data_IF_578536695631
#
_entry.id   IF_578536695631
#
_cell.length_a   1.000
_cell.length_b   1.000
_cell.length_c   1.000
_cell.angle_alpha   90.00
_cell.angle_beta   90.00
_cell.angle_gamma   90.00
#
_symmetry.space_group_name_H-M   'P 1'
#
loop_
_entity.id
_entity.type
_entity.pdbx_description
1 polymer ?
#
# COMPACT_ATOMS: atom_id res chain seq x y z
N UNK A 1 5.86 -15.55 -12.69
CA UNK A 1 5.82 -15.22 -11.65
C UNK A 1 4.79 -15.09 -10.81
N UNK A 2 4.94 -15.01 -10.08
CA UNK A 2 4.15 -15.62 -9.05
C UNK A 2 4.24 -14.36 -7.86
N UNK A 3 2.85 -13.41 -7.30
CA UNK A 3 2.93 -12.77 -6.25
C UNK A 3 1.68 -13.28 -5.67
N UNK A 4 2.12 -13.71 -4.32
CA UNK A 4 1.00 -13.85 -3.35
C UNK A 4 0.02 -13.09 -3.22
N UNK A 5 -1.18 -13.25 -2.87
CA UNK A 5 -2.11 -12.47 -2.12
C UNK A 5 -2.01 -11.78 -1.00
N UNK A 6 -1.12 -12.29 -0.03
CA UNK A 6 -0.28 -11.65 0.50
C UNK A 6 0.78 -10.77 0.47
N UNK A 7 1.36 -10.28 -0.40
CA UNK A 7 2.42 -9.78 -0.97
C UNK A 7 1.95 -8.71 -1.59
N UNK A 8 0.24 -8.81 -2.24
CA UNK A 8 -0.38 -7.55 -2.69
C UNK A 8 -1.09 -6.66 -1.46
N UNK A 9 -1.76 -7.74 -0.39
CA UNK A 9 -2.00 -6.86 0.91
C UNK A 9 -1.54 -7.66 2.16
N UNK A 10 -0.84 -6.36 2.60
CA UNK A 10 0.32 -6.33 3.88
C UNK A 10 -1.16 -5.88 5.07
N UNK A 11 -1.38 -6.08 5.95
CA UNK A 11 -1.28 -5.67 7.43
C UNK A 11 0.15 -4.99 7.56
N UNK A 12 -0.03 -3.17 7.84
CA UNK A 12 0.57 -2.72 8.24
C UNK A 12 0.13 -1.47 9.03
N UNK A 13 1.07 -0.51 8.65
CA UNK A 13 0.99 1.16 9.37
C UNK A 13 0.83 2.35 8.62
N UNK A 14 0.13 3.37 8.84
CA UNK A 14 0.15 4.29 8.20
C UNK A 14 1.80 5.06 8.04
N UNK A 15 1.92 6.05 7.75
CA UNK A 15 0.88 6.58 6.50
C UNK A 15 1.11 6.26 5.18
N UNK A 16 2.66 5.43 5.32
CA UNK A 16 2.85 4.71 3.63
C UNK A 16 3.80 4.08 3.60
N UNK A 17 3.73 3.12 2.56
CA UNK A 17 3.91 1.66 2.65
C UNK A 17 5.53 1.82 2.39
N UNK A 18 5.89 2.59 1.69
CA UNK A 18 7.20 3.08 1.17
C UNK A 18 8.45 3.88 2.27
N UNK A 19 7.96 4.73 2.80
CA UNK A 19 8.47 5.84 3.70
C UNK A 19 8.49 5.31 5.15
N UNK A 20 7.13 4.31 5.65
CA UNK A 20 7.21 4.27 7.12
C UNK A 20 6.82 2.69 7.40
N UNK A 21 6.18 1.70 6.54
CA UNK A 21 6.67 0.35 7.08
C UNK A 21 8.00 -0.22 5.77
N UNK A 22 8.43 0.23 5.07
CA UNK A 22 9.57 -0.35 4.30
C UNK A 22 10.63 0.42 5.27
N UNK A 23 10.84 1.35 5.92
CA UNK A 23 12.03 1.73 6.90
C UNK A 23 11.88 0.58 7.92
N UNK A 24 10.50 0.52 8.57
CA UNK A 24 10.48 -0.30 9.70
C UNK A 24 10.98 -1.71 9.63
N UNK A 25 10.74 -2.48 8.06
CA UNK A 25 11.08 -3.48 8.09
C UNK A 25 12.64 -3.24 7.98
N UNK A 26 13.10 -2.48 7.20
CA UNK A 26 14.13 -2.74 6.99
C UNK A 26 14.98 -2.81 8.53
N UNK A 27 14.51 -1.92 9.47
CA UNK A 27 15.05 -2.08 10.63
C UNK A 27 15.75 -3.46 11.61
N UNK A 28 14.10 -4.33 11.42
CA UNK A 28 13.94 -5.45 11.90
C UNK A 28 14.78 -6.28 10.85
N UNK A 29 15.19 -6.59 9.65
CA UNK A 29 16.06 -7.17 8.79
C UNK A 29 17.20 -7.04 9.34
N UNK A 30 18.29 -5.44 9.52
CA UNK A 30 18.95 -4.87 9.78
C UNK A 30 19.50 -5.96 11.47
N UNK A 31 18.67 -5.65 12.47
CA UNK A 31 18.72 -6.93 13.60
C UNK A 31 18.79 -7.87 13.02
N UNK A 32 18.22 -8.44 12.32
CA UNK A 32 18.52 -10.34 12.16
C UNK A 32 20.02 -10.32 11.37
N UNK A 33 20.29 -9.30 10.59
CA UNK A 33 21.87 -9.16 10.36
C UNK A 33 22.82 -9.58 11.54
N UNK A 34 22.73 -8.29 12.35
CA UNK A 34 23.39 -8.21 13.32
C UNK A 34 23.29 -9.39 14.42
N UNK A 35 22.52 -10.33 14.46
CA UNK A 35 22.27 -11.20 15.21
C UNK A 35 22.93 -12.43 14.69
N UNK A 36 23.26 -12.70 13.13
CA UNK A 36 24.40 -13.61 12.57
C UNK A 36 25.40 -13.53 12.43
N UNK A 37 25.80 -11.60 13.36
CA UNK A 37 27.78 -11.58 13.26
C UNK A 37 28.17 -11.99 14.43
N UNK A 38 29.70 -12.65 13.92
CA UNK A 38 30.41 -12.92 15.13
C UNK A 38 31.13 -12.06 15.73
N UNK A 39 31.00 -10.78 15.82
CA UNK A 39 31.31 -9.65 16.90
C UNK A 39 29.84 -8.98 17.62
N UNK A 40 30.16 -8.21 18.37
CA UNK A 40 29.06 -7.25 19.64
C UNK A 40 28.90 -5.61 18.94
N UNK A 41 28.15 -5.79 18.77
CA UNK A 41 27.56 -4.18 18.52
C UNK A 41 27.46 -3.73 19.69
N UNK A 42 27.85 -1.98 19.91
CA UNK A 42 27.58 -1.35 21.17
C UNK A 42 26.53 -0.53 21.21
N UNK A 43 26.55 0.14 19.29
CA UNK A 43 25.21 1.15 18.73
C UNK A 43 25.01 0.80 17.92
N UNK A 44 24.04 1.87 17.55
CA UNK A 44 23.19 1.56 15.91
C UNK A 44 22.90 3.52 15.58
N UNK A 45 22.92 3.25 14.19
CA UNK A 45 22.74 4.73 13.47
C UNK A 45 21.99 4.40 12.05
N UNK A 46 21.06 5.27 11.34
CA UNK A 46 20.22 5.01 10.38
C UNK A 46 20.41 6.23 9.45
N UNK A 47 20.80 6.33 8.25
CA UNK A 47 20.56 6.96 7.63
C UNK A 47 19.92 7.03 6.53
N UNK A 48 18.80 8.25 5.87
CA UNK A 48 18.08 8.11 5.16
C UNK A 48 18.53 8.95 3.94
N UNK A 49 18.02 9.25 2.86
CA UNK A 49 18.35 9.48 1.48
C UNK A 49 17.14 9.36 0.53
N UNK A 50 17.61 10.30 -0.71
CA UNK A 50 16.78 10.38 -1.82
C UNK A 50 14.91 10.65 -0.78
N UNK A 51 14.41 10.21 -1.35
CA UNK A 51 13.07 10.79 -0.99
C UNK A 51 12.45 10.85 0.33
N UNK A 52 13.26 9.15 1.23
CA UNK A 52 13.22 9.05 2.50
C UNK A 52 13.80 10.43 2.97
N UNK A 53 14.31 11.06 2.62
CA UNK A 53 14.98 12.18 3.28
C UNK A 53 13.99 13.03 3.40
N UNK A 54 13.72 13.32 1.98
CA UNK A 54 12.93 15.02 1.78
C UNK A 54 11.50 14.79 2.21
N UNK A 55 10.83 13.83 2.13
CA UNK A 55 9.72 13.62 2.56
C UNK A 55 9.15 12.84 3.82
N UNK A 56 10.58 12.61 4.66
CA UNK A 56 10.33 11.67 5.61
C UNK A 56 9.62 12.16 6.86
N UNK A 57 10.29 13.34 7.14
CA UNK A 57 9.40 14.26 8.28
C UNK A 57 7.82 14.03 8.14
N UNK A 58 7.11 13.61 6.78
CA UNK A 58 5.90 13.92 6.63
C UNK A 58 4.82 12.46 6.56
N UNK A 59 5.82 11.88 6.56
CA UNK A 59 5.81 9.79 6.42
C UNK A 59 6.16 9.31 7.97
N UNK A 60 6.54 10.00 8.78
CA UNK A 60 6.73 9.81 9.98
C UNK A 60 8.55 8.42 10.00
N UNK A 61 9.36 8.50 9.12
CA UNK A 61 9.80 7.88 8.68
C UNK A 61 11.09 7.62 9.60
N UNK A 62 11.65 8.72 10.75
CA UNK A 62 12.74 8.73 11.58
C UNK A 62 11.70 7.88 12.79
N UNK A 63 10.86 7.89 12.61
CA UNK A 63 9.54 6.99 13.69
C UNK A 63 9.73 6.11 13.22
N UNK A 64 9.46 5.12 12.00
CA UNK A 64 9.23 4.15 11.53
C UNK A 64 10.65 3.28 11.73
N UNK A 65 12.02 3.99 11.23
CA UNK A 65 12.99 3.59 11.17
C UNK A 65 13.50 3.53 13.16
N UNK A 66 13.29 3.71 13.93
CA UNK A 66 13.50 4.17 15.48
C UNK A 66 12.88 2.48 16.13
N UNK A 67 11.35 2.67 15.47
CA UNK A 67 10.50 1.40 16.29
C UNK A 67 10.99 -0.08 15.61
N UNK A 68 11.82 0.19 14.35
CA UNK A 68 12.14 -1.14 13.27
C UNK A 68 13.40 -1.58 14.45
N UNK A 69 13.87 -0.64 14.36
CA UNK A 69 15.26 -1.02 15.28
C UNK A 69 15.00 -1.34 16.76
N UNK A 70 14.01 -0.99 17.01
CA UNK A 70 13.70 -1.59 18.52
C UNK A 70 12.58 -3.05 18.66
N UNK A 71 12.47 -3.64 17.27
CA UNK A 71 11.78 -4.95 16.90
C UNK A 71 10.67 -4.66 16.69
N UNK A 72 10.03 -3.45 16.33
CA UNK A 72 8.63 -3.57 15.48
C UNK A 72 8.46 -3.79 14.28
N UNK A 73 7.36 -4.76 13.99
CA UNK A 73 6.51 -5.22 12.60
C UNK A 73 5.64 -4.19 12.25
N UNK A 74 5.49 -3.76 10.89
CA UNK A 74 4.33 -3.37 10.65
C UNK A 74 2.62 -4.30 10.67
N UNK A 75 3.18 -5.66 10.44
CA UNK A 75 2.45 -6.69 11.09
C UNK A 75 2.00 -6.94 12.33
N UNK A 76 2.37 -6.46 13.30
CA UNK A 76 1.78 -6.63 14.80
C UNK A 76 1.72 -5.34 15.23
N UNK A 77 1.87 -4.15 14.36
CA UNK A 77 2.27 -2.92 15.20
C UNK A 77 0.77 -2.69 16.47
N UNK A 78 1.61 -2.25 16.96
CA UNK A 78 0.34 -1.86 18.35
C UNK A 78 0.56 -0.45 18.19
N UNK A 79 -0.23 0.72 18.82
CA UNK A 79 0.04 2.45 18.65
C UNK A 79 0.58 2.68 20.18
N UNK A 80 -0.48 1.73 21.06
CA UNK A 80 0.25 2.10 22.61
C UNK A 80 1.53 2.14 23.15
N UNK A 81 1.94 0.68 22.70
CA UNK A 81 3.39 0.13 23.07
C UNK A 81 4.08 0.80 22.35
N UNK A 82 4.21 1.37 20.72
CA UNK A 82 4.85 1.89 20.25
C UNK A 82 5.23 3.42 20.67
N UNK A 83 4.56 3.73 20.95
CA UNK A 83 4.04 5.08 21.40
C UNK A 83 5.19 5.20 22.92
N UNK A 84 5.11 4.60 23.91
CA UNK A 84 5.58 4.20 24.78
C UNK A 84 7.12 3.91 24.92
N UNK A 85 7.60 3.17 24.31
CA UNK A 85 8.44 2.40 23.62
C UNK A 85 9.64 3.65 22.69
N UNK A 86 8.63 4.42 21.80
CA UNK A 86 9.44 5.50 21.35
C UNK A 86 10.10 6.93 22.48
N UNK A 87 9.21 7.24 23.27
CA UNK A 87 8.80 8.01 24.31
C UNK A 87 10.48 7.53 25.24
N UNK A 88 10.56 5.95 25.68
CA UNK A 88 11.49 5.53 26.05
C UNK A 88 12.95 5.91 25.86
N UNK A 89 12.66 5.44 24.45
CA UNK A 89 14.18 5.65 23.65
C UNK A 89 14.73 7.09 23.46
N UNK A 90 13.80 8.27 23.42
CA UNK A 90 14.18 9.20 23.29
C UNK A 90 14.72 9.71 24.38
N UNK A 91 14.08 9.50 25.52
CA UNK A 91 14.46 9.39 27.18
C UNK A 91 15.59 8.80 27.30
N UNK A 92 16.15 7.75 26.87
CA UNK A 92 17.69 6.59 27.81
C UNK A 92 17.82 7.05 26.75
N UNK A 93 18.16 7.19 25.35
CA UNK A 93 18.88 6.90 24.36
C UNK A 93 19.25 5.62 23.88
N UNK A 94 18.59 4.31 24.02
CA UNK A 94 18.83 3.22 23.76
C UNK A 94 18.10 2.45 23.52
N UNK A 95 18.27 1.03 22.48
CA UNK A 95 17.07 0.30 22.27
C UNK A 95 17.62 -1.26 22.96
N UNK A 96 16.36 -1.72 22.97
CA UNK A 96 16.79 -3.20 23.88
C UNK A 96 15.72 -4.69 22.85
N UNK A 97 16.25 -4.43 21.54
CA UNK A 97 15.72 -5.65 20.85
C UNK A 97 16.20 -7.04 20.97
N UNK A 98 14.79 -8.05 21.05
CA UNK A 98 15.05 -8.85 21.55
C UNK A 98 16.09 -9.55 20.84
N UNK A 99 17.08 -10.59 21.51
CA UNK A 99 18.26 -11.45 21.41
C UNK A 99 19.89 -10.30 21.12
N UNK A 100 19.57 -9.30 21.12
CA UNK A 100 20.26 -8.38 21.10
C UNK A 100 20.93 -7.83 22.21
N UNK A 101 22.14 -7.18 22.64
CA UNK A 101 22.72 -6.75 24.20
C UNK A 101 21.65 -5.11 24.01
N UNK A 102 21.58 -4.42 25.05
CA UNK A 102 21.50 -2.78 25.07
C UNK A 102 22.37 -2.16 23.97
N UNK A 103 21.68 -1.55 23.29
CA UNK A 103 22.56 -0.67 22.01
C UNK A 103 22.17 0.41 22.34
N UNK A 104 23.38 1.36 22.41
CA UNK A 104 23.39 3.35 22.07
C UNK A 104 22.58 3.39 20.90
N UNK A 105 21.53 4.33 21.16
CA UNK A 105 20.67 4.84 20.22
C UNK A 105 19.73 6.29 20.56
N UNK A 106 20.39 7.58 20.32
CA UNK A 106 19.94 8.15 20.31
C UNK A 106 19.31 8.97 18.91
N UNK A 107 18.02 9.37 18.90
CA UNK A 107 17.32 9.47 17.58
C UNK A 107 17.08 10.93 17.11
N UNK A 108 17.89 11.76 18.12
CA UNK A 108 18.04 13.12 17.72
C UNK A 108 20.12 13.23 16.77
N UNK A 109 20.65 12.55 17.02
CA UNK A 109 22.12 12.49 16.25
C UNK A 109 22.46 11.14 15.74
N UNK A 110 21.35 9.48 15.83
CA UNK A 110 21.39 8.76 14.98
C UNK A 110 20.39 8.17 13.71
N UNK A 111 19.26 9.58 13.57
CA UNK A 111 19.01 9.39 13.04
C UNK A 111 19.17 10.66 11.63
N UNK A 112 19.79 10.31 10.60
CA UNK A 112 20.52 11.06 10.00
C UNK A 112 19.23 11.39 8.27
N UNK A 113 18.78 12.54 8.84
CA UNK A 113 18.54 13.35 7.19
C UNK A 113 19.05 13.85 6.02
N UNK A 114 19.94 12.25 5.45
CA UNK A 114 20.68 12.57 3.92
C UNK A 114 20.19 13.30 3.07
N UNK A 115 20.25 14.67 2.72
CA UNK A 115 20.05 15.65 1.28
C UNK A 115 20.72 15.81 0.44
N UNK A 116 22.05 14.67 0.29
CA UNK A 116 23.08 14.54 -0.50
C UNK A 116 22.19 13.64 -1.56
N UNK A 117 23.60 13.70 -2.53
CA UNK A 117 22.75 12.49 -3.97
C UNK A 117 22.01 11.48 -3.40
N UNK A 118 21.34 10.95 -4.10
CA UNK A 118 20.70 9.73 -4.24
C UNK A 118 21.28 8.68 -4.59
N UNK A 119 21.23 7.28 -3.00
CA UNK A 119 22.42 6.16 -3.26
C UNK A 119 21.71 5.33 -4.84
N UNK A 120 22.81 5.41 -5.27
CA UNK A 120 22.61 4.21 -6.13
C UNK A 120 21.07 3.21 -6.52
N UNK A 121 20.47 3.30 -7.50
CA UNK A 121 19.94 1.96 -7.13
C UNK A 121 18.42 2.54 -7.32
N UNK A 122 17.94 3.16 -6.17
CA UNK A 122 16.66 2.90 -5.92
C UNK A 122 16.46 4.94 -4.45
N UNK A 123 15.64 5.37 -5.32
CA UNK A 123 15.51 6.61 -4.77
C UNK A 123 14.38 6.89 -3.14
N UNK A 124 14.64 5.27 -2.48
CA UNK A 124 14.27 5.37 -1.00
C UNK A 124 15.13 4.30 -0.34
N UNK A 125 16.06 5.34 -0.34
CA UNK A 125 17.65 4.28 -0.09
C UNK A 125 17.77 4.61 1.77
N UNK A 126 18.07 3.33 2.46
CA UNK A 126 18.48 4.10 3.89
C UNK A 126 19.90 2.91 3.76
N UNK A 127 20.24 4.10 4.81
CA UNK A 127 21.84 3.07 5.50
C UNK A 127 21.85 2.59 6.99
N UNK A 128 21.71 1.31 7.55
CA UNK A 128 22.02 0.61 8.49
C UNK A 128 23.20 0.68 9.13
N UNK A 129 23.79 1.18 9.97
CA UNK A 129 24.94 1.09 10.55
C UNK A 129 25.32 0.32 12.03
N UNK A 130 25.96 -0.74 12.51
CA UNK A 130 26.35 -0.97 13.84
C UNK A 130 27.40 -0.54 14.22
N UNK A 131 27.75 0.20 15.51
CA UNK A 131 28.73 0.77 15.97
C UNK A 131 29.59 -0.15 17.27
N UNK A 132 30.85 -0.06 17.15
CA UNK A 132 31.22 -0.24 18.66
C UNK A 132 31.67 0.91 19.38
N UNK A 133 32.27 0.53 20.85
CA UNK A 133 31.92 1.29 21.94
C UNK A 133 32.66 2.24 21.69
N UNK A 134 33.68 2.67 20.73
CA UNK A 134 34.04 4.05 20.21
C UNK A 134 33.44 4.99 18.83
N UNK A 135 32.28 4.57 18.61
CA UNK A 135 31.47 4.70 17.88
C UNK A 135 31.46 4.88 16.88
N UNK A 136 33.22 3.92 16.04
CA UNK A 136 32.87 3.70 14.99
C UNK A 136 32.28 2.83 13.95
N UNK A 137 32.32 2.78 12.70
CA UNK A 137 30.92 2.06 12.10
C UNK A 137 31.84 0.56 11.52
N UNK A 138 31.40 -0.21 12.17
CA UNK A 138 31.72 -1.97 12.13
C UNK A 138 31.10 -2.71 11.33
N UNK A 139 29.84 -2.30 11.24
CA UNK A 139 29.07 -3.11 10.14
C UNK A 139 28.07 -1.95 9.43
N UNK A 140 27.82 -2.26 7.96
CA UNK A 140 27.09 -1.56 7.40
C UNK A 140 25.86 -2.08 6.23
N UNK A 141 24.95 -2.14 6.48
CA UNK A 141 23.44 -2.58 5.15
C UNK A 141 23.15 -1.48 4.85
N UNK A 142 23.22 -1.61 3.10
CA UNK A 142 22.23 -0.77 2.45
C UNK A 142 21.10 -1.23 2.41
N UNK A 143 19.70 -0.68 2.40
CA UNK A 143 18.72 -1.37 2.24
C UNK A 143 17.78 -0.11 0.99
N UNK A 144 16.61 -1.00 0.33
CA UNK A 144 15.78 0.19 -0.44
C UNK A 144 14.03 -0.18 -0.09
N UNK A 145 13.53 0.54 -0.03
CA UNK A 145 12.12 0.41 0.13
C UNK A 145 11.54 0.44 -1.14
N UNK A 146 11.41 -0.56 -1.74
CA UNK A 146 10.82 -0.34 -3.32
C UNK A 146 9.40 -0.59 -3.83
N UNK A 147 8.61 0.20 -2.44
CA UNK A 147 6.76 0.24 -2.63
C UNK A 147 6.40 -0.96 -2.43
N UNK A 148 5.00 -0.90 -1.57
CA UNK A 148 4.12 -2.09 -1.10
C UNK A 148 5.07 -2.35 0.14
N UNK A 149 5.43 -1.83 0.87
CA UNK A 149 6.09 -2.28 2.47
C UNK A 149 7.31 -3.73 1.71
N UNK A 150 7.96 -3.51 0.12
CA UNK A 150 8.65 -4.38 0.26
C UNK A 150 10.59 -4.01 -0.04
N UNK A 151 11.27 -4.65 0.93
CA UNK A 151 12.66 -4.17 1.22
C UNK A 151 13.41 -5.12 0.88
N UNK A 152 14.45 -4.62 0.04
CA UNK A 152 16.04 -4.97 -0.49
C UNK A 152 17.28 -4.66 -0.26
N UNK A 153 17.83 -5.35 0.00
CA UNK A 153 19.61 -4.94 0.24
C UNK A 153 19.81 -4.54 -1.54
N UNK A 154 21.58 -3.58 -0.99
CA UNK A 154 21.81 -3.41 -2.19
C UNK A 154 22.15 -4.33 -3.19
N UNK A 155 22.19 -5.43 -2.25
CA UNK A 155 22.97 -6.83 -3.10
C UNK A 155 22.03 -7.36 -4.20
N UNK A 156 20.89 -7.55 -3.16
CA UNK A 156 19.80 -8.19 -3.94
C UNK A 156 18.70 -7.16 -5.10
N UNK A 157 18.90 -6.31 -5.26
CA UNK A 157 18.44 -4.93 -6.14
C UNK A 157 19.57 -5.08 -7.37
N UNK A 158 20.77 -5.18 -7.02
CA UNK A 158 21.69 -5.16 -7.87
C UNK A 158 22.08 -6.49 -9.26
N UNK A 159 21.55 -7.72 -8.12
CA UNK A 159 21.04 -8.84 -8.43
C UNK A 159 20.04 -9.06 -9.46
N UNK A 160 19.22 -8.02 -9.12
CA UNK A 160 18.01 -8.61 -9.67
C UNK A 160 16.70 -9.41 -9.30
N UNK A 161 17.06 -9.28 -8.01
CA UNK A 161 16.30 -10.67 -6.97
C UNK A 161 14.98 -9.95 -7.35
N UNK A 162 14.18 -10.71 -7.91
CA UNK A 162 12.29 -10.12 -7.77
C UNK A 162 12.03 -11.08 -6.85
N UNK A 163 10.87 -10.40 -6.07
CA UNK A 163 10.14 -10.90 -4.58
C UNK A 163 9.51 -12.59 -5.08
N UNK A 164 9.84 -12.75 -6.32
CA UNK A 164 9.60 -14.30 -6.50
C UNK A 164 10.65 -15.18 -6.47
N UNK A 165 10.11 -16.08 -5.44
CA UNK A 165 11.29 -17.18 -5.15
C UNK A 165 11.24 -18.29 -6.39
N UNK A 166 10.99 -18.08 -7.67
CA UNK A 166 11.15 -18.83 -9.07
C UNK A 166 10.16 -20.04 -8.80
N UNK A 167 9.91 -20.58 -8.00
CA UNK A 167 9.31 -21.82 -7.49
C UNK A 167 7.94 -22.09 -9.04
N UNK A 168 7.67 -22.87 -9.34
CA UNK A 168 6.82 -22.96 -10.20
C UNK A 168 5.73 -23.40 -9.64
N UNK A 169 4.33 -22.65 -9.97
CA UNK A 169 2.76 -22.53 -9.52
C UNK A 169 2.24 -23.22 -11.02
N UNK A 170 1.26 -23.79 -10.47
CA UNK A 170 0.03 -24.29 -11.47
C UNK A 170 -0.34 -23.37 -12.59
N UNK A 171 -0.80 -22.16 -12.63
CA UNK A 171 -1.30 -21.00 -13.15
C UNK A 171 0.12 -19.80 -13.49
N UNK A 172 0.96 -19.94 -13.89
CA UNK A 172 2.29 -18.78 -14.02
C UNK A 172 2.12 -17.76 -14.70
N UNK A 173 0.73 -16.97 -15.17
CA UNK A 173 0.40 -16.05 -16.34
C UNK A 173 0.93 -14.44 -15.64
N UNK A 174 1.70 -14.25 -16.85
CA UNK A 174 2.76 -12.78 -16.69
C UNK A 174 1.80 -12.05 -17.54
N UNK A 175 0.97 -11.94 -18.05
CA UNK A 175 0.22 -10.79 -18.85
C UNK A 175 -1.86 -11.52 -18.42
N UNK A 176 -2.56 -10.77 -18.93
CA UNK A 176 -3.48 -10.60 -19.09
C UNK A 176 -4.30 -11.36 -20.18
N UNK A 177 -3.56 -11.45 -21.05
CA UNK A 177 -3.89 -12.44 -21.56
C UNK A 177 -3.59 -13.85 -21.91
N UNK A 178 -2.32 -14.14 -20.79
CA UNK A 178 -2.15 -15.56 -20.48
C UNK A 178 -3.42 -15.81 -19.89
N UNK A 179 -3.42 -14.90 -18.53
CA UNK A 179 -4.66 -15.27 -17.89
C UNK A 179 -6.00 -15.27 -18.27
N UNK A 180 -6.45 -14.86 -19.28
CA UNK A 180 -7.51 -15.59 -19.86
C UNK A 180 -7.07 -16.63 -20.58
N UNK A 181 -6.18 -16.83 -21.36
CA UNK A 181 -5.96 -18.35 -22.27
C UNK A 181 -6.05 -19.26 -21.01
N UNK A 182 -5.33 -19.51 -20.11
CA UNK A 182 -5.16 -19.95 -19.09
C UNK A 182 -6.86 -20.27 -18.20
N UNK A 183 -7.75 -19.35 -18.30
CA UNK A 183 -9.17 -19.36 -18.03
C UNK A 183 -10.13 -20.16 -18.86
N UNK A 184 -9.94 -19.39 -20.04
CA UNK A 184 -10.55 -20.36 -21.24
C UNK A 184 -10.26 -21.91 -21.27
N UNK A 185 -8.98 -22.26 -21.51
CA UNK A 185 -8.53 -23.73 -21.01
C UNK A 185 -8.75 -24.51 -20.29
N UNK A 186 -8.85 -23.55 -19.19
CA UNK A 186 -9.06 -24.62 -17.59
C UNK A 186 -10.54 -24.80 -17.02
N UNK A 187 -11.19 -23.41 -17.84
CA UNK A 187 -12.75 -23.29 -17.23
C UNK A 187 -12.58 -22.76 -15.76
N UNK A 188 -11.39 -22.27 -14.92
CA UNK A 188 -11.67 -21.73 -13.74
C UNK A 188 -11.94 -20.23 -13.86
N UNK A 189 -12.15 -19.93 -13.08
CA UNK A 189 -12.31 -18.36 -12.59
C UNK A 189 -10.99 -18.19 -12.40
N UNK A 190 -10.51 -16.51 -12.21
CA UNK A 190 -9.03 -15.99 -11.98
C UNK A 190 -9.07 -16.62 -10.76
N UNK A 191 -10.39 -16.08 -9.76
CA UNK A 191 -9.89 -16.64 -8.58
C UNK A 191 -9.16 -17.85 -7.73
N UNK A 192 -10.31 -18.43 -8.62
CA UNK A 192 -9.80 -19.97 -8.69
C UNK A 192 -8.25 -20.74 -8.89
N UNK A 193 -8.12 -20.31 -10.13
CA UNK A 193 -6.31 -20.13 -10.43
C UNK A 193 -5.46 -19.63 -9.26
N UNK A 194 -5.71 -18.31 -9.01
CA UNK A 194 -4.94 -17.68 -8.24
C UNK A 194 -5.19 -18.77 -7.07
N UNK A 195 -6.04 -19.11 -6.14
CA UNK A 195 -6.39 -19.71 -5.21
C UNK A 195 -5.47 -21.16 -5.01
N UNK A 196 -5.39 -21.76 -6.48
CA UNK A 196 -4.48 -23.02 -6.70
C UNK A 196 -2.85 -22.37 -6.40
N UNK A 197 -2.38 -21.75 -7.25
CA UNK A 197 -1.45 -20.96 -7.12
C UNK A 197 -0.87 -20.74 -5.84
N UNK A 198 -1.48 -20.01 -4.93
CA UNK A 198 -1.74 -19.70 -3.02
C UNK A 198 -1.61 -21.69 -2.73
N UNK A 199 -2.32 -22.48 -2.67
CA UNK A 199 -2.61 -23.40 -2.32
C UNK A 199 -0.81 -24.14 -2.82
N UNK A 200 -0.44 -24.22 -3.55
CA UNK A 200 0.95 -24.84 -4.03
C UNK A 200 2.20 -24.01 -3.04
N UNK A 201 1.86 -23.39 -2.13
CA UNK A 201 2.82 -22.67 -1.08
C UNK A 201 2.45 -22.91 0.09
N UNK A 202 0.89 -23.33 -0.05
CA UNK A 202 0.61 -23.47 1.82
C UNK A 202 -0.59 -23.56 2.09
N UNK A 203 -1.12 -23.99 3.09
CA UNK A 203 -2.24 -25.08 3.65
C UNK A 203 -3.39 -24.03 3.43
N UNK A 204 -4.64 -24.87 2.67
CA UNK A 204 -5.93 -24.27 2.58
C UNK A 204 -6.60 -23.67 4.10
N UNK A 205 -6.28 -24.11 5.29
CA UNK A 205 -6.28 -22.80 6.87
C UNK A 205 -5.66 -22.14 6.82
N UNK A 206 -4.45 -22.24 6.22
CA UNK A 206 -3.44 -20.79 6.58
C UNK A 206 -4.21 -19.68 5.57
N UNK A 207 -4.32 -20.27 4.13
CA UNK A 207 -4.95 -19.12 3.08
C UNK A 207 -6.04 -18.41 3.72
N UNK A 208 -6.98 -19.57 3.95
CA UNK A 208 -8.37 -18.89 4.60
C UNK A 208 -8.32 -18.44 5.64
N UNK A 209 -7.47 -18.03 6.82
CA UNK A 209 -7.42 -17.09 7.95
C UNK A 209 -6.24 -16.01 7.17
N UNK A 210 -5.48 -16.44 6.64
CA UNK A 210 -5.06 -14.84 5.83
C UNK A 210 -5.77 -13.75 5.59
N UNK A 211 -7.10 -14.04 4.52
CA UNK A 211 -7.68 -13.64 3.71
C UNK A 211 -8.64 -13.11 4.53
N UNK A 212 -8.75 -13.74 5.59
CA UNK A 212 -10.21 -13.32 6.21
C UNK A 212 -9.62 -12.02 7.81
N UNK A 213 -8.49 -12.26 8.06
CA UNK A 213 -7.50 -11.23 8.69
C UNK A 213 -7.09 -9.95 7.98
N UNK A 214 -7.02 -10.61 6.66
CA UNK A 214 -6.86 -9.02 5.49
C UNK A 214 -8.39 -8.50 5.46
N UNK A 215 -9.29 -8.63 5.18
CA UNK A 215 -10.75 -8.33 5.60
C UNK A 215 -11.11 -7.97 6.31
N UNK A 216 -10.69 -8.55 8.13
CA UNK A 216 -11.20 -7.99 9.42
C UNK A 216 -10.35 -6.63 9.46
N UNK A 217 -8.89 -6.44 8.98
CA UNK A 217 -8.49 -5.48 9.26
C UNK A 217 -8.91 -4.11 8.68
N UNK A 218 -9.15 -4.46 7.36
CA UNK A 218 -9.83 -3.46 6.29
C UNK A 218 -10.75 -3.25 7.05
N UNK A 219 -12.05 -3.73 7.07
CA UNK A 219 -13.60 -3.27 7.84
C UNK A 219 -13.36 -2.61 9.01
N UNK A 220 -12.33 -2.93 10.04
CA UNK A 220 -12.20 -2.06 11.20
C UNK A 220 -11.43 -1.11 11.00
N UNK A 221 -10.57 -1.03 10.17
CA UNK A 221 -10.34 0.40 9.76
C UNK A 221 -11.16 1.69 9.60
N UNK A 222 -12.14 1.03 8.23
CA UNK A 222 -13.16 1.77 8.01
C UNK A 222 -14.33 1.92 9.14
N UNK A 223 -14.46 1.56 10.13
CA UNK A 223 -15.51 1.14 11.10
C UNK A 223 -14.53 2.64 12.25
N UNK A 224 -13.42 2.58 12.32
CA UNK A 224 -12.38 3.66 13.43
C UNK A 224 -12.60 4.99 12.35
N UNK A 225 -12.10 4.88 11.70
CA UNK A 225 -12.24 6.04 10.51
C UNK A 225 -13.60 6.67 10.56
N UNK A 226 -14.59 6.25 10.64
CA UNK A 226 -16.38 6.76 10.83
C UNK A 226 -16.66 7.00 12.25
N UNK A 227 -15.92 6.55 13.41
CA UNK A 227 -15.74 6.71 14.87
C UNK A 227 -15.50 7.82 15.14
N UNK A 228 -14.21 8.27 14.19
CA UNK A 228 -13.13 9.30 14.59
C UNK A 228 -13.18 10.62 13.91
N UNK A 229 -13.27 12.04 14.77
CA UNK A 229 -12.97 12.99 14.43
C UNK A 229 -11.53 14.07 14.42
N UNK A 230 -12.01 15.15 14.24
CA UNK A 230 -11.08 15.90 14.77
C UNK A 230 -9.77 16.35 13.82
N UNK A 231 -8.28 16.83 13.68
CA UNK A 231 -7.63 16.79 12.70
C UNK A 231 -6.19 15.95 12.68
N UNK A 232 -6.11 15.76 11.55
CA UNK A 232 -5.25 14.92 11.00
C UNK A 232 -3.65 15.66 11.61
N UNK A 233 -2.73 14.35 11.88
CA UNK A 233 -1.17 15.17 12.10
C UNK A 233 -0.57 15.62 11.00
N UNK A 234 0.47 16.28 11.35
CA UNK A 234 1.82 16.68 10.16
C UNK A 234 1.56 18.92 9.88
N UNK A 235 0.70 19.29 10.91
CA UNK A 235 0.46 20.54 10.86
C UNK A 235 -0.03 20.91 9.13
N UNK A 236 -0.52 20.19 8.61
CA UNK A 236 -1.92 20.86 7.14
C UNK A 236 -3.12 21.01 7.84
N UNK A 237 -3.68 20.68 8.87
CA UNK A 237 -4.55 21.05 9.48
C UNK A 237 -6.03 21.04 8.99
N UNK A 238 -5.62 19.36 8.35
CA UNK A 238 -6.90 18.64 7.49
C UNK A 238 -8.06 18.36 8.52
N UNK A 239 -8.90 18.50 8.44
CA UNK A 239 -10.08 18.14 9.45
C UNK A 239 -10.52 16.83 8.57
N UNK A 240 -10.94 15.73 9.88
CA UNK A 240 -11.14 14.17 9.60
C UNK A 240 -12.86 14.36 9.01
N UNK A 241 -13.03 14.13 7.78
CA UNK A 241 -15.08 14.40 7.39
C UNK A 241 -15.75 12.87 6.63
N UNK A 242 -15.05 12.11 7.80
CA UNK A 242 -15.48 10.72 7.10
C UNK A 242 -16.47 10.50 8.16
N UNK A 243 -16.43 10.98 9.47
CA UNK A 243 -17.68 10.96 10.52
C UNK A 243 -18.62 12.03 10.09
N UNK A 244 -18.71 13.01 9.90
CA UNK A 244 -19.73 14.00 9.39
C UNK A 244 -20.60 13.44 8.79
N UNK A 245 -19.75 13.06 7.55
CA UNK A 245 -20.16 12.82 6.21
C UNK A 245 -21.54 11.44 6.42
N UNK A 246 -20.60 10.35 7.39
CA UNK A 246 -21.26 9.21 7.80
C UNK A 246 -22.76 9.77 8.70
N UNK A 247 -22.68 10.15 9.13
CA UNK A 247 -23.64 10.94 10.37
C UNK A 247 -24.43 11.01 9.24
N UNK A 248 -24.47 12.39 8.87
CA UNK A 248 -25.48 13.07 8.13
C UNK A 248 -25.94 12.02 7.13
N UNK A 249 -25.35 11.07 6.32
CA UNK A 249 -25.81 10.06 5.34
C UNK A 249 -26.51 8.89 6.02
N UNK A 250 -26.25 8.30 7.40
CA UNK A 250 -27.20 7.50 8.13
C UNK A 250 -28.35 8.48 8.30
N UNK A 251 -28.37 9.98 8.67
CA UNK A 251 -30.19 10.46 8.86
C UNK A 251 -30.25 10.28 8.04
N UNK A 252 -30.05 10.77 6.57
CA UNK A 252 -30.88 10.59 5.87
C UNK A 252 -31.42 9.18 4.99
N UNK A 253 -30.98 7.93 5.90
CA UNK A 253 -31.15 6.76 5.73
C UNK A 253 -32.49 6.11 5.77
N UNK A 254 -33.12 6.73 6.64
CA UNK A 254 -35.01 6.66 7.21
C UNK A 254 -35.40 7.49 6.17
N UNK A 255 -35.16 8.51 5.00
CA UNK A 255 -35.73 9.43 4.78
C UNK A 255 -36.31 8.93 3.02
N UNK A 256 -37.77 9.31 2.48
CA UNK A 256 -38.25 8.50 1.83
C UNK A 256 -37.57 9.19 0.53
N UNK A 257 -37.01 10.51 0.49
CA UNK A 257 -36.09 11.15 -0.82
C UNK A 257 -34.62 11.08 -0.64
N UNK A 258 -33.87 9.80 -1.43
CA UNK A 258 -32.58 10.05 -1.18
C UNK A 258 -31.87 10.49 -2.74
N UNK A 259 -30.93 11.24 -2.58
CA UNK A 259 -30.62 11.24 -4.21
C UNK A 259 -30.08 10.68 -4.73
N UNK A 260 -29.96 10.58 -6.45
CA UNK A 260 -29.35 8.80 -7.09
C UNK A 260 -28.03 9.03 -6.65
N UNK A 261 -27.25 10.24 -6.50
CA UNK A 261 -25.54 10.65 -6.41
C UNK A 261 -25.06 9.90 -5.13
N UNK A 262 -26.20 9.65 -3.86
CA UNK A 262 -26.31 9.30 -2.67
C UNK A 262 -24.79 8.60 -2.41
N UNK A 263 -25.47 7.43 -3.12
CA UNK A 263 -24.30 6.07 -3.42
C UNK A 263 -22.83 6.37 -4.01
N UNK A 264 -22.72 7.25 -4.22
CA UNK A 264 -20.91 7.88 -4.38
C UNK A 264 -20.26 8.21 -3.41
N UNK A 265 -21.36 9.28 -2.30
CA UNK A 265 -21.18 9.77 -1.60
C UNK A 265 -20.99 8.42 -0.16
N UNK A 266 -21.11 7.18 0.25
CA UNK A 266 -21.16 6.17 0.73
C UNK A 266 -19.90 5.30 0.47
N UNK A 267 -19.30 5.41 -0.65
CA UNK A 267 -18.27 4.98 -1.41
C UNK A 267 -16.99 5.88 -0.80
N UNK A 268 -17.24 7.43 -1.26
CA UNK A 268 -16.28 8.06 -1.23
C UNK A 268 -15.94 8.23 0.45
N UNK A 269 -17.18 7.98 1.35
CA UNK A 269 -17.32 8.44 2.72
C UNK A 269 -16.10 7.12 3.47
N UNK A 270 -16.65 5.50 3.32
CA UNK A 270 -15.80 4.26 3.57
C UNK A 270 -13.76 4.46 2.92
N UNK A 271 -13.95 4.76 1.57
CA UNK A 271 -12.47 5.34 1.28
C UNK A 271 -11.56 6.43 2.00
N UNK A 272 -12.51 7.49 2.59
CA UNK A 272 -11.97 8.51 3.48
C UNK A 272 -11.63 8.23 4.68
N UNK A 273 -12.52 7.34 5.30
CA UNK A 273 -12.41 6.82 6.48
C UNK A 273 -11.07 5.65 6.38
N UNK A 274 -10.49 5.27 5.29
CA UNK A 274 -9.56 4.49 5.98
C UNK A 274 -8.62 5.14 5.39
N UNK A 275 -8.14 6.56 4.65
CA UNK A 275 -7.25 6.77 4.40
C UNK A 275 -7.34 8.15 5.26
N UNK A 276 -7.61 8.40 6.11
CA UNK A 276 -8.18 9.78 7.60
C UNK A 276 -6.91 8.24 8.66
N UNK A 277 -7.38 7.13 8.53
CA UNK A 277 -6.88 6.36 9.90
C UNK A 277 -5.14 6.28 9.63
N UNK A 278 -5.28 6.18 8.21
CA UNK A 278 -3.72 5.94 7.23
C UNK A 278 -2.74 6.96 7.57
N UNK A 279 -3.51 8.40 7.35
CA UNK A 279 -2.81 9.35 7.36
C UNK A 279 -2.64 9.93 8.98
N UNK A 280 -3.04 9.36 9.89
CA UNK A 280 -2.87 9.42 11.51
C UNK A 280 -2.26 8.80 11.75
N UNK A 281 -1.56 7.39 11.56
CA UNK A 281 -0.61 6.31 11.75
C UNK A 281 -1.05 5.29 11.93
N UNK A 282 -2.82 5.10 12.52
CA UNK A 282 -3.29 3.86 12.58
C UNK A 282 -3.10 2.35 11.98
N UNK A 283 -3.70 1.38 11.69
CA UNK A 283 -3.55 0.09 10.98
C UNK A 283 -4.44 0.13 10.33
N UNK A 284 -3.39 0.08 8.95
CA UNK A 284 -4.36 0.08 7.57
C UNK A 284 -3.98 -1.72 7.10
N UNK A 285 -4.45 -2.23 5.96
CA UNK A 285 -3.99 -2.40 4.62
C UNK A 285 -3.35 -2.03 3.61
N UNK A 286 -2.12 -2.33 3.49
CA UNK A 286 -1.37 -1.88 1.99
C UNK A 286 -2.79 -2.64 0.64
N UNK A 287 -3.19 -1.76 -0.56
CA UNK A 287 -3.81 -2.23 -1.22
C UNK A 287 -3.42 -1.38 -2.38
N UNK A 288 -2.76 -1.72 -3.27
CA UNK A 288 -1.37 -2.30 -3.15
C UNK A 288 -0.67 -1.03 -2.32
N UNK A 289 -0.71 -0.07 -2.11
CA UNK A 289 -0.21 0.70 -1.52
C UNK A 289 -0.94 1.32 -0.22
N UNK A 290 -0.10 2.27 0.86
CA UNK A 290 -0.96 3.12 2.07
C UNK A 290 -1.87 4.34 1.15
N UNK A 291 -1.16 4.78 0.26
CA UNK A 291 -1.46 6.07 -0.52
C UNK A 291 -2.89 5.50 -0.99
N UNK A 292 -3.10 4.64 -1.39
CA UNK A 292 -4.22 3.71 -2.20
C UNK A 292 -5.32 2.36 -1.53
N UNK A 293 -5.21 2.91 0.03
CA UNK A 293 -5.65 2.04 0.88
C UNK A 293 -7.44 1.94 1.13
N UNK A 294 -7.48 2.83 0.97
CA UNK A 294 -9.12 3.34 0.69
C UNK A 294 -9.44 2.85 -0.24
N UNK A 295 -9.26 2.56 -1.20
CA UNK A 295 -10.40 2.15 -2.71
C UNK A 295 -10.72 0.71 -2.45
N UNK A 296 -9.81 -0.14 -2.02
CA UNK A 296 -10.62 -1.84 -2.38
C UNK A 296 -11.45 -1.96 -1.18
N UNK A 297 -11.10 -1.53 0.24
CA UNK A 297 -12.07 -1.70 1.64
C UNK A 297 -13.39 -1.01 1.29
N UNK A 298 -13.47 0.12 0.62
CA UNK A 298 -14.38 0.98 0.40
C UNK A 298 -15.90 0.29 -0.69
N UNK A 299 -14.73 -0.85 -1.60
CA UNK A 299 -15.86 -1.17 -2.76
C UNK A 299 -15.98 -2.38 -2.50
N UNK A 300 -15.29 -3.22 -1.27
CA UNK A 300 -15.91 -4.51 -0.85
C UNK A 300 -17.17 -3.93 0.27
N UNK A 301 -17.31 -3.10 1.46
CA UNK A 301 -17.84 -2.40 1.95
C UNK A 301 -19.35 -2.00 1.14
N UNK A 302 -18.88 -1.05 0.05
CA UNK A 302 -19.87 -0.80 -0.69
C UNK A 302 -20.81 -1.71 -1.05
N UNK A 303 -20.04 -2.85 -1.65
CA UNK A 303 -20.82 -3.81 -2.26
C UNK A 303 -21.74 -4.66 -1.07
N UNK A 304 -20.88 -5.29 0.29
CA UNK A 304 -21.94 -5.75 1.44
C UNK A 304 -23.20 -5.36 1.59
N UNK A 305 -22.67 -3.53 2.11
CA UNK A 305 -23.74 -3.27 2.60
C UNK A 305 -25.06 -2.44 1.31
N UNK A 306 -24.54 -2.41 0.48
CA UNK A 306 -25.48 -1.79 -1.23
C UNK A 306 -26.14 -3.07 -2.09
N UNK A 307 -25.17 -3.70 -2.35
CA UNK A 307 -25.58 -4.33 -3.48
C UNK A 307 -26.61 -6.09 -2.78
N UNK A 308 -27.73 -6.16 -3.11
CA UNK A 308 -28.71 -7.25 -2.70
C UNK A 308 -28.15 -8.48 -2.97
N UNK A 309 -28.06 -9.13 -2.32
CA UNK A 309 -27.23 -10.38 -2.23
C UNK A 309 -26.04 -10.73 -1.84
N UNK A 310 -25.42 -9.87 -2.15
CA UNK A 310 -23.39 -9.57 -1.34
C UNK A 310 -23.23 -10.11 -0.26
N UNK A 311 -22.80 -11.51 -0.29
CA UNK A 311 -22.15 -12.15 1.32
C UNK A 311 -20.96 -12.13 1.76
N UNK A 312 -20.43 -11.71 2.84
CA UNK A 312 -18.92 -11.54 3.32
C UNK A 312 -18.32 -13.36 2.91
N UNK A 313 -18.79 -14.27 2.83
CA UNK A 313 -18.09 -15.70 2.12
C UNK A 313 -17.81 -15.39 0.92
N UNK A 314 -18.16 -14.21 -0.38
CA UNK A 314 -17.32 -14.45 -1.56
C UNK A 314 -16.36 -12.64 -1.38
N UNK A 315 -15.96 -12.24 -0.12
CA UNK A 315 -14.68 -11.74 0.12
C UNK A 315 -13.39 -12.33 -0.70
N UNK A 316 -12.91 -13.16 -0.01
CA UNK A 316 -11.89 -14.26 -0.52
C UNK A 316 -11.76 -14.29 -2.15
N UNK A 317 -13.02 -14.60 -2.63
CA UNK A 317 -13.12 -14.37 -4.00
C UNK A 317 -12.23 -12.85 -4.76
N UNK A 318 -13.42 -11.91 -4.26
CA UNK A 318 -13.25 -10.91 -4.49
C UNK A 318 -11.28 -10.28 -4.30
N UNK A 319 -11.13 -10.12 -3.13
CA UNK A 319 -9.19 -10.77 -2.83
C UNK A 319 -8.39 -11.17 -3.83
N UNK A 320 -8.77 -12.45 -4.00
CA UNK A 320 -7.73 -13.20 -4.83
C UNK A 320 -7.79 -12.81 -6.12
N UNK A 321 -8.89 -12.23 -6.60
CA UNK A 321 -9.10 -11.49 -8.16
C UNK A 321 -7.65 -10.47 -8.46
N UNK A 322 -8.37 -9.58 -7.25
CA UNK A 322 -7.96 -8.32 -7.15
C UNK A 322 -6.31 -8.53 -6.90
N UNK A 323 -5.83 -9.44 -6.51
CA UNK A 323 -4.42 -10.05 -6.09
C UNK A 323 -3.91 -10.35 -7.18
N UNK A 324 -4.76 -10.73 -8.22
CA UNK A 324 -4.20 -11.28 -9.77
C UNK A 324 -3.77 -10.22 -10.85
N UNK A 325 -4.90 -9.22 -10.55
CA UNK A 325 -4.43 -7.71 -11.44
C UNK A 325 -3.32 -6.93 -10.71
N UNK A 326 -3.37 -7.16 -9.62
CA UNK A 326 -2.28 -6.64 -8.87
C UNK A 326 -1.14 -6.74 -8.92
N UNK A 327 -0.67 -8.11 -9.07
CA UNK A 327 0.31 -8.70 -9.79
C UNK A 327 1.05 -8.54 -10.88
N UNK A 328 -0.38 -8.54 -11.95
CA UNK A 328 0.05 -8.15 -13.49
C UNK A 328 0.97 -6.85 -13.86
N UNK A 329 -0.26 -6.01 -12.93
CA UNK A 329 0.85 -4.51 -12.87
C UNK A 329 2.07 -4.49 -12.16
N UNK A 330 2.24 -4.48 -11.33
CA UNK A 330 3.37 -4.50 -10.60
C UNK A 330 4.43 -5.22 -11.04
N UNK A 331 4.08 -6.33 -11.88
CA UNK A 331 5.20 -6.94 -13.05
C UNK A 331 5.52 -6.46 -14.13
N UNK A 332 4.10 -5.64 -14.55
CA UNK A 332 4.65 -5.44 -16.15
C UNK A 332 4.57 -3.62 -16.20
N UNK A 333 4.21 -3.18 -15.14
CA UNK A 333 4.72 -1.52 -14.79
C UNK A 333 5.27 -1.18 -13.75
N UNK A 334 4.66 -0.63 -12.42
CA UNK A 334 4.96 -0.32 -10.99
C UNK A 334 3.67 -0.26 -10.18
N UNK A 335 3.18 -0.19 -8.90
CA UNK A 335 2.15 0.24 -8.38
C UNK A 335 3.27 1.02 -7.03
N UNK A 336 4.42 1.61 -7.48
CA UNK A 336 4.76 2.61 -6.61
C UNK A 336 4.53 4.50 -6.93
N UNK A 337 3.98 5.00 -6.40
CA UNK A 337 4.02 6.73 -6.47
C UNK A 337 5.38 7.57 -6.98
N UNK A 338 6.57 6.73 -6.63
CA UNK A 338 7.76 7.64 -7.06
C UNK A 338 8.30 7.42 -7.99
N UNK A 339 7.51 5.73 -8.92
CA UNK A 339 8.02 5.42 -9.96
C UNK A 339 7.35 6.22 -11.27
N UNK A 340 5.93 5.75 -10.62
CA UNK A 340 4.89 6.32 -11.81
C UNK A 340 3.98 7.03 -11.34
N UNK A 341 4.05 7.87 -10.33
CA UNK A 341 2.79 8.62 -10.03
C UNK A 341 1.53 7.63 -9.41
N UNK A 342 0.59 8.74 -9.21
CA UNK A 342 -1.03 7.98 -8.35
C UNK A 342 -1.64 7.35 -9.35
N UNK A 343 -1.00 7.63 -10.62
CA UNK A 343 -1.61 5.88 -11.42
C UNK A 343 -1.15 4.99 -11.50
N UNK A 344 -0.30 4.52 -10.49
CA UNK A 344 0.29 3.51 -10.30
C UNK A 344 0.01 2.84 -8.85
N UNK A 345 -0.53 4.07 -7.83
CA UNK A 345 -1.33 3.41 -6.77
C UNK A 345 -2.87 3.43 -6.56
N UNK A 346 -3.65 4.96 -6.84
CA UNK A 346 -4.92 5.04 -6.95
C UNK A 346 -5.42 3.88 -8.18
N UNK A 347 -4.81 4.21 -9.06
CA UNK A 347 -5.33 3.54 -10.51
C UNK A 347 -5.13 2.12 -10.59
N UNK A 348 -3.94 1.34 -9.99
CA UNK A 348 -3.97 0.25 -9.54
C UNK A 348 -4.87 -0.26 -8.92
N UNK A 349 -5.08 0.51 -7.34
CA UNK A 349 -5.84 -0.10 -6.89
C UNK A 349 -7.37 0.04 -7.16
N UNK A 350 -7.87 1.02 -7.97
CA UNK A 350 -9.17 1.04 -8.59
C UNK A 350 -9.32 -0.65 -9.85
N UNK A 351 -8.19 -0.58 -10.38
CA UNK A 351 -8.09 -1.80 -11.17
C UNK A 351 -8.36 -3.07 -10.36
N UNK A 352 -7.98 -3.00 -9.34
CA UNK A 352 -8.14 -4.68 -8.59
C UNK A 352 -9.61 -4.31 -7.91
N UNK A 353 -9.76 -2.97 -7.45
CA UNK A 353 -11.38 -3.50 -6.51
C UNK A 353 -12.65 -3.57 -7.61
N UNK A 354 -12.41 -2.96 -9.40
CA UNK A 354 -13.33 -3.32 -10.33
C UNK A 354 -13.37 -4.55 -11.14
N UNK A 355 -11.92 -5.38 -11.11
CA UNK A 355 -11.76 -6.62 -10.98
C UNK A 355 -12.42 -7.43 -9.82
N UNK A 356 -12.27 -7.02 -8.89
CA UNK A 356 -12.37 -7.95 -7.58
C UNK A 356 -13.64 -7.71 -7.34
N UNK A 357 -14.52 -6.77 -8.05
CA UNK A 357 -16.31 -6.19 -7.85
C UNK A 357 -16.80 -7.15 -8.68
N UNK A 358 -16.37 -6.85 -10.03
CA UNK A 358 -17.07 -7.52 -10.97
C UNK A 358 -16.96 -9.14 -10.84
N UNK A 359 -16.11 -9.93 -10.73
CA UNK A 359 -16.13 -11.21 -10.15
C UNK A 359 -17.03 -11.80 -9.27
N UNK A 360 -16.86 -11.25 -8.11
CA UNK A 360 -18.39 -12.00 -7.08
C UNK A 360 -19.60 -10.92 -7.30
N UNK A 361 -19.79 -10.26 -8.81
CA UNK A 361 -21.26 -10.04 -9.49
C UNK A 361 -21.50 -10.83 -10.39
N UNK A 362 -20.57 -12.20 -10.57
CA UNK A 362 -20.93 -12.84 -11.95
C UNK A 362 -20.18 -12.89 -13.01
N UNK A 363 -19.40 -11.97 -13.56
CA UNK A 363 -18.53 -11.49 -14.37
C UNK A 363 -17.90 -13.02 -15.02
N UNK A 364 -17.53 -12.92 -16.17
CA UNK A 364 -16.92 -13.77 -17.07
C UNK A 364 -15.16 -13.33 -16.96
N UNK A 365 -14.39 -14.08 -16.97
CA UNK A 365 -12.95 -13.53 -17.02
C UNK A 365 -12.23 -12.37 -18.14
N UNK A 366 -13.39 -12.64 -18.85
CA UNK A 366 -13.32 -11.46 -19.88
C UNK A 366 -14.20 -10.15 -19.43
N UNK A 367 -14.99 -9.81 -18.84
CA UNK A 367 -15.85 -8.74 -18.29
C UNK A 367 -14.76 -8.38 -16.85
N UNK A 368 -13.97 -9.56 -16.14
CA UNK A 368 -13.58 -8.81 -14.90
C UNK A 368 -12.31 -8.06 -15.67
N UNK A 369 -11.41 -8.87 -16.91
CA UNK A 369 -10.53 -7.77 -17.21
C UNK A 369 -10.26 -6.65 -17.86
N UNK A 370 -11.34 -6.77 -18.61
CA UNK A 370 -12.63 -4.93 -19.28
C UNK A 370 -12.42 -4.29 -17.81
N UNK A 371 -13.16 -4.54 -16.60
CA UNK A 371 -13.37 -3.74 -15.59
C UNK A 371 -12.46 -3.13 -15.05
N UNK A 372 -11.13 -3.96 -14.81
CA UNK A 372 -9.51 -3.73 -14.50
C UNK A 372 -9.14 -2.69 -15.15
N UNK A 373 -9.35 -2.72 -16.89
CA UNK A 373 -8.52 -1.87 -17.75
C UNK A 373 -9.20 -0.44 -17.97
N UNK A 374 -10.98 -0.74 -17.78
CA UNK A 374 -11.74 0.41 -17.96
C UNK A 374 -11.12 1.68 -16.78
N UNK A 375 -10.82 1.09 -15.69
CA UNK A 375 -10.68 1.76 -14.05
C UNK A 375 -9.27 2.27 -14.45
N UNK A 376 -8.39 1.30 -15.06
CA UNK A 376 -7.02 1.63 -14.49
C UNK A 376 -6.60 3.00 -16.12
N UNK A 377 -6.83 2.83 -17.37
CA UNK A 377 -7.19 3.81 -18.09
C UNK A 377 -7.64 4.66 -17.82
N UNK A 378 -8.23 5.12 -16.71
CA UNK A 378 -8.84 6.36 -16.68
C UNK A 378 -8.52 7.08 -15.51
N UNK A 379 -7.04 6.37 -15.02
CA UNK A 379 -6.02 7.07 -13.92
C UNK A 379 -5.00 7.51 -14.88
N UNK A 380 -4.79 7.06 -15.92
CA UNK A 380 -3.64 7.47 -16.66
C UNK A 380 -3.44 8.95 -16.18
N UNK A 381 -1.72 9.12 -16.30
CA UNK A 381 -0.99 10.51 -16.19
C UNK A 381 -1.43 11.02 -15.05
N UNK A 382 -1.89 10.59 -13.69
CA UNK A 382 -2.28 10.75 -12.50
C UNK A 382 -0.93 10.96 -11.91
N UNK A 383 -0.75 12.43 -11.62
CA UNK A 383 0.65 12.81 -10.91
C UNK A 383 0.37 12.37 -9.21
N UNK A 384 1.72 11.99 -8.63
CA UNK A 384 1.79 12.05 -6.68
C UNK A 384 2.39 13.25 -6.35
N UNK A 385 1.92 14.08 -5.75
CA UNK A 385 2.12 15.53 -5.47
C UNK A 385 1.46 15.73 -4.26
N UNK A 386 1.07 15.29 -3.37
CA UNK A 386 0.88 15.12 -1.99
C UNK A 386 1.42 16.52 -1.30
N UNK A 387 0.36 17.36 -0.75
CA UNK A 387 0.50 18.83 0.08
C UNK A 387 2.04 18.56 1.29
N UNK A 388 3.05 19.24 1.21
CA UNK A 388 3.85 19.23 2.29
C UNK A 388 4.22 17.42 2.02
N UNK A 389 4.19 16.49 1.50
CA UNK A 389 4.44 15.89 1.14
C UNK A 389 3.86 14.33 2.45
N UNK A 390 2.64 14.59 3.04
CA UNK A 390 1.01 14.00 3.46
C UNK A 390 0.47 13.79 2.64
N UNK A 391 0.21 11.93 3.23
CA UNK A 391 -0.73 11.19 2.35
C UNK A 391 -2.25 11.57 3.04
N UNK A 392 -2.45 12.85 2.76
CA UNK A 392 -3.56 13.45 3.09
C UNK A 392 -4.30 14.57 1.86
N UNK A 393 -3.67 15.09 1.64
CA UNK A 393 -4.42 16.27 0.38
C UNK A 393 -2.80 16.01 -0.75
N UNK A 394 -3.87 15.30 -1.97
CA UNK A 394 -5.04 15.00 -2.12
C UNK A 394 -5.50 13.42 -2.43
N UNK A 395 -4.54 12.88 -1.75
CA UNK A 395 -4.73 11.59 -1.58
C UNK A 395 -5.87 10.91 -1.05
N UNK A 396 -7.18 11.57 0.32
CA UNK A 396 -8.30 11.01 0.69
C UNK A 396 -8.87 11.54 0.04
N UNK A 397 -9.11 12.26 -1.21
CA UNK A 397 -10.21 12.54 -1.72
C UNK A 397 -9.93 11.70 -3.18
N UNK A 398 -8.76 11.20 -3.53
CA UNK A 398 -8.34 10.45 -4.92
C UNK A 398 -8.62 8.77 -4.86
N UNK A 399 -8.83 8.79 -3.16
CA UNK A 399 -9.24 7.24 -2.83
C UNK A 399 -11.07 7.37 -3.35
N UNK A 400 -11.53 8.21 -2.38
CA UNK A 400 -12.88 8.31 -2.84
C UNK A 400 -13.42 8.10 -4.30
N UNK A 401 -12.69 9.07 -5.40
CA UNK A 401 -12.84 9.41 -6.46
C UNK A 401 -12.10 7.66 -6.81
N UNK A 402 -11.55 6.85 -6.91
CA UNK A 402 -10.94 5.98 -7.10
C UNK A 402 -11.89 4.50 -6.80
N UNK A 403 -12.72 4.57 -5.61
CA UNK A 403 -13.67 3.58 -5.50
C UNK A 403 -14.83 3.89 -6.44
N UNK A 404 -14.88 5.39 -6.50
CA UNK A 404 -16.19 5.61 -7.24
C UNK A 404 -15.97 5.13 -9.00
N UNK A 405 -14.82 5.27 -9.37
CA UNK A 405 -14.84 4.54 -10.68
C UNK A 405 -14.24 3.50 -10.68
N UNK A 406 -13.93 2.30 -10.03
CA UNK A 406 -13.99 1.29 -9.63
C UNK A 406 -15.18 0.31 -9.99
N UNK A 407 -16.59 1.51 -9.10
CA UNK A 407 -17.62 0.52 -9.31
C UNK A 407 -18.40 0.95 -10.74
N UNK A 408 -18.24 1.97 -10.80
CA UNK A 408 -18.32 2.68 -12.36
C UNK A 408 -17.99 1.44 -13.47
N UNK A 409 -16.73 1.04 -13.58
CA UNK A 409 -16.22 0.19 -14.43
C UNK A 409 -16.81 -1.40 -14.46
N UNK A 410 -16.57 -2.20 -13.44
CA UNK A 410 -17.45 -2.85 -13.36
C UNK A 410 -18.99 -2.85 -13.54
N UNK A 411 -19.46 -1.94 -13.23
CA UNK A 411 -20.95 -1.79 -13.71
C UNK A 411 -21.12 -1.67 -15.07
N UNK A 412 -19.92 -1.18 -15.69
CA UNK A 412 -20.13 -0.81 -17.38
C UNK A 412 -19.71 -2.04 -17.63
N UNK A 413 -18.66 -3.03 -17.78
CA UNK A 413 -18.13 -4.05 -18.05
C UNK A 413 -18.96 -5.44 -17.86
N UNK A 414 -19.66 -5.30 -16.71
CA UNK A 414 -20.80 -6.60 -16.99
C UNK A 414 -21.80 -6.09 -17.53
N UNK A 415 -22.35 -5.01 -17.91
CA UNK A 415 -23.69 -5.04 -18.86
C UNK A 415 -23.13 -5.45 -20.83
N UNK A 416 -21.46 -5.40 -20.95
CA UNK A 416 -21.42 -6.07 -22.15
C UNK A 416 -20.74 -7.36 -21.97
N UNK A 417 -20.50 -8.05 -22.97
CA UNK A 417 -20.31 -9.22 -23.70
C UNK A 417 -18.58 -9.50 -23.07
N UNK A 418 -17.64 -8.61 -22.82
CA UNK A 418 -16.12 -8.79 -22.58
C UNK A 418 -15.47 -8.42 -23.43
N UNK A 419 -15.87 -8.35 -24.78
CA UNK A 419 -15.65 -7.75 -25.84
C UNK A 419 -15.09 -6.27 -25.99
N UNK A 420 -13.42 -5.69 -25.87
CA UNK A 420 -13.10 -4.56 -25.89
C UNK A 420 -11.52 -4.49 -26.85
N UNK A 421 -11.75 -3.00 -27.15
CA UNK A 421 -10.70 -2.71 -28.58
C UNK A 421 -9.32 -2.60 -27.26
N UNK A 422 -9.37 -1.88 -25.90
CA UNK A 422 -8.10 -1.48 -25.29
C UNK A 422 -7.61 -3.21 -24.05
N UNK A 423 -6.95 -3.71 -24.77
CA UNK A 423 -6.73 -5.29 -23.41
C UNK A 423 -5.65 -4.47 -21.84
N UNK A 424 -6.15 -5.14 -21.23
CA UNK A 424 -5.99 -4.59 -20.02
C UNK A 424 -4.36 -4.49 -19.99
N UNK A 425 -3.33 -5.70 -20.37
CA UNK A 425 -1.86 -5.52 -21.09
C UNK A 425 -1.49 -4.07 -21.75
N UNK A 426 -1.91 -3.85 -22.74
CA UNK A 426 -1.82 -2.19 -23.61
C UNK A 426 -2.01 -1.24 -22.35
N UNK A 427 -3.14 -0.88 -21.83
CA UNK A 427 -3.38 0.22 -20.49
C UNK A 427 -1.96 -0.13 -19.76
N UNK A 428 -1.74 -1.14 -19.04
CA UNK A 428 -0.61 -1.50 -18.03
C UNK A 428 0.92 -0.52 -18.93
N UNK A 429 1.20 -1.34 -19.81
CA UNK A 429 2.17 -0.69 -20.86
C UNK A 429 2.18 1.04 -21.02
N UNK A 430 0.98 1.26 -21.37
CA UNK A 430 0.99 2.66 -21.11
C UNK A 430 1.11 3.16 -20.00
N UNK A 431 0.62 3.03 -19.13
CA UNK A 431 0.96 3.38 -17.47
C UNK A 431 2.57 3.00 -17.50
N UNK A 432 3.15 2.56 -17.87
CA UNK A 432 4.64 2.24 -17.53
C UNK A 432 5.44 2.96 -18.49
N UNK A 433 5.28 3.76 -19.62
CA UNK A 433 5.22 4.22 -20.35
C UNK A 433 5.68 6.01 -19.67
N UNK A 434 4.00 6.50 -19.31
CA UNK A 434 3.90 7.69 -19.48
C UNK A 434 4.15 8.07 -17.45
N UNK A 435 4.78 6.79 -16.42
CA UNK A 435 5.59 6.48 -15.65
C UNK A 435 6.58 6.67 -16.08
N UNK A 436 7.37 6.87 -16.95
CA UNK A 436 9.02 6.70 -17.50
C UNK A 436 8.72 8.46 -18.15
N UNK A 437 8.09 8.98 -18.99
CA UNK A 437 7.85 10.34 -19.74
C UNK A 437 7.43 11.24 -18.56
N UNK A 438 7.02 10.91 -16.89
CA UNK A 438 6.17 11.71 -15.64
C UNK A 438 8.01 12.43 -15.14
N UNK A 439 7.60 13.78 -15.41
CA UNK A 439 8.84 14.67 -15.10
C UNK A 439 8.99 14.13 -13.43
N UNK A 440 9.97 13.95 -12.99
CA UNK A 440 10.25 13.81 -11.45
C UNK A 440 9.72 14.64 -10.66
N UNK A 441 9.51 15.48 -10.26
CA UNK A 441 9.07 16.82 -9.81
C UNK A 441 7.50 16.36 -9.28
N UNK A 442 6.86 15.26 -9.87
CA UNK A 442 5.24 14.69 -10.22
C UNK A 442 5.34 13.79 -9.98
N UNK A 443 7.06 13.17 -9.15
CA UNK A 443 6.70 11.38 -8.16
C UNK A 443 6.95 11.66 -7.09
N UNK A 444 5.71 11.86 -6.23
CA UNK A 444 6.18 11.87 -4.53
C UNK A 444 7.07 12.71 -4.05
N UNK A 445 7.75 13.65 -4.93
CA UNK A 445 8.65 14.61 -4.31
C UNK A 445 8.33 16.26 -3.57
N UNK A 446 7.09 16.49 -4.00
CA UNK A 446 6.47 17.50 -3.18
C UNK A 446 6.45 19.12 -3.70
N UNK A 447 7.80 18.65 -5.34
CA UNK A 447 8.40 19.34 -5.42
C UNK A 447 7.71 20.26 -6.99
N UNK A 448 6.65 19.85 -7.25
CA UNK A 448 5.51 20.21 -8.08
C UNK A 448 4.41 19.70 -7.67
N UNK A 449 2.84 20.15 -8.75
CA UNK A 449 1.91 19.93 -9.02
C UNK A 449 1.06 20.51 -7.82
N UNK A 450 0.09 20.17 -7.32
CA UNK A 450 -0.63 20.56 -6.05
C UNK A 450 0.38 21.06 -5.02
N UNK A 451 1.60 20.42 -4.49
CA UNK A 451 2.22 20.20 -3.65
C UNK A 451 2.83 21.73 -3.50
N UNK A 452 3.13 22.84 -4.66
CA UNK A 452 3.78 24.00 -4.74
C UNK A 452 2.47 24.99 -5.35
N UNK A 453 1.72 24.82 -5.57
CA UNK A 453 0.41 25.58 -6.25
C UNK A 453 -0.78 25.74 -4.73
N UNK A 454 -1.02 25.04 -3.29
CA UNK A 454 -1.34 25.48 -2.20
C UNK A 454 -0.39 26.52 -1.87
N UNK A 455 -1.16 27.91 -2.01
CA UNK A 455 -0.73 29.04 -0.99
C UNK A 455 -0.83 28.25 0.66
N UNK A 456 0.98 28.82 0.87
CA UNK A 456 1.13 28.74 2.37
C UNK A 456 0.54 29.88 3.04
N UNK A 457 -0.69 29.32 3.80
CA UNK A 457 -1.40 30.03 4.52
C UNK A 457 -0.69 29.93 6.43
#
# INVERSE_FOLDING_TARGET
>A
MFLSVFDMFKVGVGPSSSHTMGPMVAGAMFLDHLRKQPFSVAGLRASLHGSLAFTGVGHATDRAVILGLAGFLPDTYDAEKADAELERIKAEGTVTPEGLPVLTFNPKDDVIFDYGPNLEGHANGLVLSGLDAQGDVITEVTYYSVGGGFVLTADELAAGKDTDDGAPVPFPFKSAKEMLDMAAESGLSIADMKRKNELSRRGLNELNRGVERIWDVMNQCIDRGLARDGILPGGLFVKRRAKGIYDSLMAERGMNLSAPHQINDWMATYAMAVNEENAAGGQVVTAPTNGAAGVIPAVIRYWLDHVPGATATKVPEFLLTAAAIGGLIKYNASISGAECGCQAEVGSASAMAAAGLAAVMGGTPEQIENAAEIALEHHLGMTCDPVRGLVQVPCIERNGLGAIKAVSAASLSLRGDGTHLVPLDAAIETMRQTGVDMNAKYKETSLGGLAVNVPNC
#
